data_IF_051972937840
#
_entry.id   IF_051972937840
#
_cell.length_a   1.000
_cell.length_b   1.000
_cell.length_c   1.000
_cell.angle_alpha   90.00
_cell.angle_beta   90.00
_cell.angle_gamma   90.00
#
_symmetry.space_group_name_H-M   'P 1'
#
loop_
_entity.id
_entity.type
_entity.pdbx_description
1 polymer ?
#
# COMPACT_ATOMS: atom_id res chain seq x y z
N UNK A 1 -12.94 -9.75 -0.08
CA UNK A 1 -13.08 -9.05 1.55
C UNK A 1 -11.55 -8.16 0.74
N UNK A 2 -11.69 -7.13 1.61
CA UNK A 2 -10.80 -6.03 1.68
C UNK A 2 -9.83 -6.00 3.47
N UNK A 3 -8.91 -6.13 3.57
CA UNK A 3 -8.36 -5.67 4.67
C UNK A 3 -7.34 -4.67 4.95
N UNK A 4 -8.23 -3.14 5.55
CA UNK A 4 -7.52 -1.92 5.74
C UNK A 4 -6.77 -2.16 7.06
N UNK A 5 -5.36 -2.18 7.23
CA UNK A 5 -4.92 -2.58 8.51
C UNK A 5 -3.64 -1.86 8.32
N UNK A 6 -3.29 -1.11 9.61
CA UNK A 6 -2.19 -0.30 9.28
C UNK A 6 -1.52 0.16 11.06
N UNK A 7 -0.43 1.18 11.19
CA UNK A 7 -1.03 1.65 12.93
C UNK A 7 -1.75 2.46 13.29
N UNK A 8 -2.43 2.99 12.08
CA UNK A 8 -3.70 3.63 12.60
C UNK A 8 -5.03 2.93 13.23
N UNK A 9 -4.65 1.86 13.25
CA UNK A 9 -5.46 0.83 13.77
C UNK A 9 -5.29 0.54 15.55
N UNK A 10 -4.15 1.56 15.67
CA UNK A 10 -4.06 1.19 17.58
C UNK A 10 -4.70 2.46 18.34
N UNK A 11 -5.05 3.48 17.73
CA UNK A 11 -5.58 4.48 18.25
C UNK A 11 -7.31 4.65 17.45
N UNK A 12 -7.63 3.75 16.25
CA UNK A 12 -8.45 4.22 15.46
C UNK A 12 -8.57 5.24 14.60
N UNK A 13 -7.49 5.90 14.61
CA UNK A 13 -7.45 7.52 13.48
C UNK A 13 -7.93 6.88 12.04
N UNK A 14 -8.34 8.03 11.11
CA UNK A 14 -8.59 8.00 9.63
C UNK A 14 -7.19 8.01 9.12
N UNK A 15 -6.25 6.98 9.35
CA UNK A 15 -5.42 6.31 8.30
C UNK A 15 -4.63 7.59 8.30
N UNK A 16 -3.83 7.79 7.00
CA UNK A 16 -2.32 8.74 7.35
C UNK A 16 -3.47 10.63 6.58
N UNK A 17 -4.30 10.21 6.52
CA UNK A 17 -5.50 11.21 6.39
C UNK A 17 -5.16 11.75 7.39
N UNK A 18 -5.01 11.24 9.00
CA UNK A 18 -5.25 12.17 10.08
C UNK A 18 -4.09 13.19 10.35
N UNK A 19 -2.80 12.98 9.94
CA UNK A 19 -1.84 13.68 9.72
C UNK A 19 -2.15 14.91 8.79
N UNK A 20 -1.83 14.14 7.84
CA UNK A 20 -1.89 14.82 6.29
C UNK A 20 -2.87 16.18 5.92
N UNK A 21 -3.89 15.71 6.39
CA UNK A 21 -5.14 16.91 6.76
C UNK A 21 -5.02 17.90 8.09
N UNK A 22 -3.91 17.54 8.74
CA UNK A 22 -3.43 18.60 10.09
C UNK A 22 -4.49 18.20 11.01
N UNK A 23 -4.81 17.09 11.40
CA UNK A 23 -5.96 16.59 12.56
C UNK A 23 -5.35 16.54 13.51
N UNK A 24 -4.04 15.58 13.23
CA UNK A 24 -3.01 14.93 14.56
C UNK A 24 -1.48 15.43 14.05
N UNK A 25 -0.78 15.91 14.73
CA UNK A 25 0.86 16.12 14.31
C UNK A 25 1.01 14.56 13.93
N UNK A 26 2.30 14.91 12.84
CA UNK A 26 2.60 14.00 11.81
C UNK A 26 3.45 13.09 13.35
N UNK A 27 4.28 13.50 14.45
CA UNK A 27 5.16 12.36 15.06
C UNK A 27 3.90 12.07 16.14
N UNK A 28 2.86 12.82 16.67
CA UNK A 28 1.80 11.93 17.52
C UNK A 28 0.83 10.74 16.44
N UNK A 29 0.63 10.88 15.39
CA UNK A 29 0.78 9.78 14.32
C UNK A 29 1.03 8.54 14.07
N UNK A 30 2.64 9.09 13.98
CA UNK A 30 3.27 7.99 14.10
C UNK A 30 4.08 7.38 15.60
N UNK A 31 3.73 7.89 16.53
CA UNK A 31 3.79 7.27 18.04
C UNK A 31 2.71 6.09 18.46
N UNK A 32 1.99 5.92 17.50
CA UNK A 32 1.12 4.08 17.49
C UNK A 32 1.98 3.02 16.87
N UNK A 33 3.03 3.83 16.48
CA UNK A 33 4.44 2.42 15.93
C UNK A 33 4.40 1.69 17.71
N UNK A 34 4.38 2.94 18.67
CA UNK A 34 4.64 2.32 20.15
C UNK A 34 3.73 1.54 20.52
N UNK A 35 2.34 0.99 20.01
CA UNK A 35 1.33 0.75 20.12
C UNK A 35 0.52 -0.77 19.61
N UNK A 36 1.76 -0.62 18.18
CA UNK A 36 1.45 -1.63 17.34
C UNK A 36 1.87 -3.35 17.51
N UNK A 37 1.31 -4.00 18.01
CA UNK A 37 1.71 -5.21 18.87
C UNK A 37 1.18 -6.38 17.99
N UNK A 38 0.30 -6.63 17.18
CA UNK A 38 -0.01 -7.62 16.17
C UNK A 38 -0.05 -8.78 17.34
N UNK A 39 -0.60 -8.47 18.80
CA UNK A 39 -0.83 -9.56 20.04
C UNK A 39 -1.95 -10.60 19.82
N UNK A 40 -3.12 -9.73 18.64
CA UNK A 40 -4.31 -10.79 18.46
C UNK A 40 -4.73 -11.17 16.81
N UNK A 41 -2.96 -10.54 16.60
CA UNK A 41 -3.27 -11.18 15.22
C UNK A 41 -3.30 -12.71 14.96
N UNK A 42 -4.50 -13.47 14.50
CA UNK A 42 -4.51 -14.67 14.27
C UNK A 42 -4.61 -14.53 12.53
N UNK A 43 -3.86 -15.07 11.40
CA UNK A 43 -4.18 -14.62 9.55
C UNK A 43 -4.96 -15.93 9.76
N UNK A 44 -4.42 -17.09 10.50
CA UNK A 44 -5.40 -18.85 9.70
C UNK A 44 -7.13 -18.03 10.46
N UNK A 45 -7.26 -17.76 11.70
CA UNK A 45 -8.65 -17.41 11.57
C UNK A 45 -8.91 -15.98 10.60
N UNK A 46 -8.24 -15.50 10.34
CA UNK A 46 -9.04 -14.15 9.61
C UNK A 46 -9.13 -14.43 7.86
N UNK A 47 -8.07 -15.59 7.68
CA UNK A 47 -8.38 -16.33 6.10
C UNK A 47 -9.66 -17.02 6.31
N UNK A 48 -9.77 -18.02 7.61
CA UNK A 48 -11.00 -18.86 7.23
C UNK A 48 -12.24 -18.13 7.57
N UNK A 49 -12.39 -17.29 8.05
CA UNK A 49 -13.31 -16.18 8.07
C UNK A 49 -13.73 -15.81 7.05
N UNK A 50 -12.59 -15.13 6.29
CA UNK A 50 -12.95 -14.71 4.46
C UNK A 50 -13.05 -15.63 3.52
N UNK A 51 -12.84 -16.76 3.66
CA UNK A 51 -13.08 -18.02 2.89
C UNK A 51 -15.00 -18.36 3.17
N UNK A 52 -15.28 -18.61 4.18
CA UNK A 52 -16.52 -18.82 4.85
C UNK A 52 -17.55 -18.05 4.66
N UNK A 53 -16.99 -16.89 3.89
CA UNK A 53 -17.77 -15.39 3.74
C UNK A 53 -18.61 -15.67 2.18
N UNK A 54 -17.49 -16.81 1.76
CA UNK A 54 -17.61 -16.92 0.24
C UNK A 54 -16.66 -15.87 -0.75
N UNK A 55 -16.06 -15.44 -0.66
CA UNK A 55 -15.15 -14.56 -0.87
C UNK A 55 -14.20 -15.23 -1.74
N UNK A 56 -14.26 -14.76 -3.56
CA UNK A 56 -13.28 -15.41 -4.24
C UNK A 56 -11.91 -15.05 -4.50
N UNK A 57 -11.35 -13.64 -3.76
CA UNK A 57 -10.19 -12.72 -3.56
C UNK A 57 -10.12 -11.92 -2.15
N UNK A 58 -8.41 -12.24 -1.68
CA UNK A 58 -9.15 -10.95 -0.71
C UNK A 58 -7.82 -10.06 -0.59
N UNK A 59 -8.17 -8.42 -0.57
CA UNK A 59 -6.53 -7.74 -0.26
C UNK A 59 -6.09 -7.45 0.88
N UNK A 60 -5.33 -7.12 1.25
CA UNK A 60 -4.43 -6.58 2.21
C UNK A 60 -3.70 -5.44 1.94
N UNK A 61 -4.03 -4.54 2.65
CA UNK A 61 -2.66 -3.26 2.84
C UNK A 61 -1.39 -3.66 2.96
N UNK A 62 -0.41 -3.58 2.08
CA UNK A 62 1.11 -3.85 2.13
C UNK A 62 1.69 -2.34 3.07
N UNK A 63 1.42 -1.65 2.47
CA UNK A 63 2.02 0.18 3.01
C UNK A 63 0.58 0.97 2.76
N UNK A 64 0.29 1.81 3.76
CA UNK A 64 -0.48 2.87 3.34
C UNK A 64 0.31 3.90 3.26
N UNK A 65 -0.25 5.22 2.78
CA UNK A 65 0.60 6.30 2.59
C UNK A 65 1.40 7.46 4.08
N UNK A 66 1.27 6.60 4.82
CA UNK A 66 2.13 6.74 6.13
C UNK A 66 3.79 6.09 5.95
N UNK A 67 4.16 5.37 4.89
CA UNK A 67 5.27 4.27 4.96
C UNK A 67 5.41 3.60 5.66
N UNK A 68 4.73 2.72 6.61
CA UNK A 68 4.98 1.94 7.34
C UNK A 68 4.32 0.66 6.75
N UNK A 69 5.53 -0.20 6.40
CA UNK A 69 5.09 -1.20 5.67
C UNK A 69 5.15 -2.40 6.58
N UNK A 70 3.41 -3.04 6.21
CA UNK A 70 3.51 -4.56 7.04
C UNK A 70 4.26 -6.05 7.07
N UNK A 71 5.46 -5.91 5.60
CA UNK A 71 6.27 -7.37 5.84
C UNK A 71 7.51 -6.21 6.07
N UNK A 72 8.69 -7.54 6.14
CA UNK A 72 9.89 -7.39 6.23
C UNK A 72 10.54 -6.89 5.58
N UNK A 73 10.55 -5.53 4.46
CA UNK A 73 11.06 -5.05 3.50
C UNK A 73 12.57 -4.88 3.76
N UNK A 74 13.00 -4.85 3.06
CA UNK A 74 14.92 -4.47 3.17
C UNK A 74 14.65 -3.49 1.91
N UNK A 75 14.25 -2.51 1.75
CA UNK A 75 13.81 -1.68 1.23
C UNK A 75 13.46 -0.85 1.66
N UNK A 76 14.07 0.45 2.67
CA UNK A 76 13.73 1.67 3.21
C UNK A 76 13.56 1.52 4.58
N UNK A 77 13.23 2.39 5.84
CA UNK A 77 13.64 1.91 6.86
C UNK A 77 12.19 1.62 7.66
N UNK A 78 11.45 1.73 7.56
CA UNK A 78 10.16 1.42 8.17
C UNK A 78 9.42 0.97 7.82
N UNK A 79 9.14 -0.18 9.24
CA UNK A 79 8.08 -1.33 9.31
C UNK A 79 7.81 -1.97 10.43
N UNK A 80 6.64 -2.21 10.22
CA UNK A 80 6.35 -3.26 11.67
C UNK A 80 7.41 -3.77 12.22
N UNK A 81 7.80 -4.51 11.63
CA UNK A 81 9.09 -5.28 12.36
C UNK A 81 10.38 -4.51 13.09
N UNK A 82 10.44 -3.16 12.03
CA UNK A 82 11.81 -2.54 12.55
C UNK A 82 11.65 -2.00 13.17
N UNK A 83 10.02 -1.10 13.36
CA UNK A 83 9.61 0.70 14.13
C UNK A 83 8.45 0.41 15.40
N UNK A 84 7.94 -0.80 15.14
CA UNK A 84 7.02 -1.23 16.18
C UNK A 84 7.36 -2.75 17.45
N UNK A 85 6.75 -2.85 18.06
CA UNK A 85 6.66 -4.05 19.39
C UNK A 85 6.38 -5.20 19.00
N UNK A 86 5.29 -5.46 17.65
CA UNK A 86 5.45 -6.25 16.69
C UNK A 86 6.49 -7.18 16.33
N UNK A 87 7.78 -6.69 16.23
CA UNK A 87 8.68 -7.00 15.65
C UNK A 87 8.71 -8.19 14.78
N UNK A 88 7.90 -8.42 13.81
CA UNK A 88 7.73 -9.49 12.72
C UNK A 88 7.72 -8.62 11.98
N UNK A 89 7.50 -9.67 10.44
CA UNK A 89 6.45 -9.59 9.46
C UNK A 89 5.08 -9.94 9.61
N UNK A 90 3.77 -9.23 9.57
CA UNK A 90 2.62 -9.57 9.54
C UNK A 90 1.86 -9.99 8.37
N UNK A 91 2.68 -9.60 6.88
CA UNK A 91 1.96 -9.69 5.84
C UNK A 91 2.47 -10.90 5.64
N UNK A 92 3.49 -11.69 5.16
CA UNK A 92 3.70 -13.13 5.13
C UNK A 92 2.66 -14.02 5.76
N UNK A 93 2.18 -14.23 6.59
CA UNK A 93 1.96 -15.25 7.31
C UNK A 93 0.31 -15.55 7.20
N UNK A 94 -0.26 -13.52 6.51
CA UNK A 94 -1.38 -13.99 5.59
C UNK A 94 -1.55 -14.40 4.48
N UNK A 95 -0.58 -14.04 3.46
CA UNK A 95 -0.18 -14.57 2.50
C UNK A 95 0.00 -16.01 2.27
N UNK A 96 0.29 -16.69 3.56
CA UNK A 96 0.72 -18.09 3.30
C UNK A 96 -0.76 -18.11 3.73
N UNK A 97 -1.60 -18.60 4.41
CA UNK A 97 -2.82 -18.91 4.89
C UNK A 97 -3.87 -18.47 3.44
N UNK A 98 -3.83 -17.13 2.51
CA UNK A 98 -4.40 -16.95 1.73
C UNK A 98 -3.93 -18.05 0.65
N UNK A 99 -2.39 -18.57 0.75
CA UNK A 99 -2.02 -19.41 -0.68
C UNK A 99 -2.67 -20.77 -0.29
N UNK A 100 -3.39 -21.41 0.88
CA UNK A 100 -3.54 -22.79 1.58
C UNK A 100 -5.03 -23.05 0.82
N UNK A 101 -5.88 -21.66 0.50
CA UNK A 101 -6.95 -21.20 -0.28
C UNK A 101 -7.08 -21.87 -1.70
N UNK A 102 -8.54 -21.41 -1.99
CA UNK A 102 -8.50 -21.38 -3.29
C UNK A 102 -8.88 -19.49 -3.86
N UNK A 103 -8.47 -18.94 -3.02
CA UNK A 103 -8.63 -17.05 -3.07
C UNK A 103 -7.81 -17.11 -4.00
N UNK A 104 -8.04 -15.73 -4.46
CA UNK A 104 -6.90 -14.65 -5.16
C UNK A 104 -6.12 -13.91 -4.10
N UNK A 105 -5.19 -13.70 -4.43
CA UNK A 105 -4.21 -12.75 -3.16
C UNK A 105 -4.26 -11.39 -3.81
N UNK A 106 -5.02 -10.17 -3.40
CA UNK A 106 -4.70 -9.29 -3.83
C UNK A 106 -3.45 -8.10 -2.67
N UNK A 107 -2.73 -7.10 -3.06
CA UNK A 107 -1.74 -6.16 -2.47
C UNK A 107 -2.28 -4.76 -2.75
N UNK A 108 -2.95 -4.59 -1.72
CA UNK A 108 -3.01 -2.71 -1.42
C UNK A 108 -1.86 -2.13 -1.31
N UNK A 109 -1.34 -1.14 -2.38
CA UNK A 109 0.11 -0.68 -2.18
C UNK A 109 -0.48 0.42 -2.62
N UNK A 110 0.13 2.46 -1.47
CA UNK A 110 0.20 3.64 -1.87
C UNK A 110 1.85 3.36 -2.44
N UNK A 111 0.85 4.16 -3.79
CA UNK A 111 2.32 5.00 -4.32
C UNK A 111 2.49 6.06 -3.72
N UNK A 112 1.88 6.73 -2.79
CA UNK A 112 2.58 7.64 -2.24
C UNK A 112 3.28 7.14 -0.74
N UNK A 113 4.02 8.25 -0.34
CA UNK A 113 4.61 8.48 0.61
C UNK A 113 5.11 9.35 1.53
N UNK A 114 4.15 9.81 2.34
CA UNK A 114 4.07 11.10 2.58
C UNK A 114 5.08 11.16 4.14
N UNK A 115 5.36 9.74 4.57
CA UNK A 115 6.84 9.82 6.08
C UNK A 115 7.80 10.00 4.80
N UNK A 116 8.59 9.80 3.41
CA UNK A 116 9.36 10.10 3.13
C UNK A 116 9.96 11.43 2.58
N UNK A 117 11.70 11.75 2.98
CA UNK A 117 11.82 12.93 3.03
C UNK A 117 12.32 13.42 1.49
N UNK A 118 12.35 12.69 0.39
CA UNK A 118 12.89 11.97 -0.81
C UNK A 118 11.13 11.81 -1.77
N UNK A 119 10.26 12.28 -0.95
CA UNK A 119 8.61 12.88 -1.59
C UNK A 119 8.16 13.63 -1.34
N UNK A 120 7.70 14.30 -2.45
CA UNK A 120 7.27 15.82 -2.50
C UNK A 120 6.70 16.46 -1.55
N UNK A 121 5.54 16.18 -1.43
CA UNK A 121 4.38 16.38 -0.30
C UNK A 121 4.65 15.97 0.86
N UNK A 122 4.15 16.42 1.77
CA UNK A 122 4.30 15.91 3.26
C UNK A 122 3.07 16.20 4.31
N UNK A 123 1.71 17.19 3.97
CA UNK A 123 1.16 17.92 4.27
C UNK A 123 -0.11 17.91 3.11
N UNK A 124 -1.23 18.54 3.00
CA UNK A 124 -1.63 19.03 2.48
C UNK A 124 -1.48 20.63 2.30
N UNK A 125 -0.33 21.13 3.19
CA UNK A 125 -0.64 22.61 3.08
C UNK A 125 1.21 22.91 2.80
N UNK A 126 2.16 21.82 3.13
CA UNK A 126 3.21 21.77 2.98
C UNK A 126 3.67 20.56 1.75
N UNK A 127 4.96 21.35 1.33
CA UNK A 127 5.56 20.89 0.10
C UNK A 127 7.45 21.11 0.18
N UNK A 128 7.94 20.06 0.35
CA UNK A 128 9.08 19.96 0.41
C UNK A 128 10.02 20.69 -0.52
N UNK A 129 9.23 20.12 -1.96
CA UNK A 129 10.20 20.81 -3.17
C UNK A 129 9.44 20.39 -4.10
N UNK A 130 9.60 21.04 -5.22
CA UNK A 130 9.32 21.15 -6.84
C UNK A 130 10.23 19.64 -7.17
N UNK A 131 9.59 18.88 -7.79
CA UNK A 131 10.10 17.79 -8.89
C UNK A 131 10.85 18.19 -9.76
N UNK A 132 10.65 19.89 -10.64
CA UNK A 132 11.64 20.12 -11.55
C UNK A 132 12.89 20.58 -10.96
N UNK A 133 12.98 21.18 -9.99
CA UNK A 133 14.24 21.88 -9.20
C UNK A 133 15.05 20.71 -8.54
N UNK A 134 14.13 19.80 -7.99
CA UNK A 134 15.07 18.69 -7.78
C UNK A 134 14.89 17.03 -8.44
N UNK A 135 15.05 17.14 -9.43
CA UNK A 135 14.55 15.95 -10.21
C UNK A 135 15.49 14.54 -9.50
N UNK A 136 16.75 14.94 -8.91
CA UNK A 136 17.52 13.70 -8.17
C UNK A 136 16.56 13.21 -7.57
N UNK A 137 15.78 13.95 -6.29
CA UNK A 137 15.62 13.33 -4.89
C UNK A 137 14.14 12.65 -5.48
N UNK A 138 13.45 13.37 -6.76
CA UNK A 138 12.04 12.45 -7.30
C UNK A 138 12.61 11.27 -7.58
N UNK A 139 14.14 10.84 -8.16
CA UNK A 139 14.78 9.19 -8.66
C UNK A 139 14.90 8.90 -7.67
N UNK A 140 15.50 9.35 -6.39
CA UNK A 140 15.67 8.65 -5.23
C UNK A 140 14.45 7.91 -5.01
N UNK A 141 13.08 8.81 -4.59
CA UNK A 141 11.84 7.99 -4.40
C UNK A 141 11.37 7.23 -5.63
N UNK A 142 11.34 7.22 -6.25
CA UNK A 142 11.05 6.24 -7.72
C UNK A 142 12.14 5.28 -7.30
N UNK A 143 13.20 5.41 -7.29
CA UNK A 143 13.67 3.87 -6.82
C UNK A 143 13.19 2.79 -6.22
N UNK A 144 13.29 3.87 -4.58
CA UNK A 144 12.59 2.85 -3.38
C UNK A 144 11.08 2.68 -3.45
N UNK A 145 10.41 3.32 -4.23
CA UNK A 145 8.77 2.85 -4.62
C UNK A 145 9.02 1.46 -5.78
N UNK A 146 10.15 1.28 -6.82
CA UNK A 146 10.55 0.72 -7.51
C UNK A 146 11.10 -0.83 -6.69
N UNK A 147 11.34 -0.86 -5.75
CA UNK A 147 12.62 -1.50 -4.80
C UNK A 147 11.34 -2.21 -3.95
N UNK A 148 10.74 -1.66 -3.31
CA UNK A 148 9.27 -1.91 -2.52
C UNK A 148 8.67 -3.14 -3.21
N UNK A 149 7.80 -2.32 -4.63
CA UNK A 149 7.08 -3.18 -5.66
C UNK A 149 7.31 -4.40 -6.12
N UNK A 150 9.25 -4.68 -6.38
CA UNK A 150 9.57 -5.48 -6.67
C UNK A 150 9.73 -7.12 -5.67
N UNK A 151 10.45 -6.55 -4.55
CA UNK A 151 10.14 -7.13 -3.70
C UNK A 151 9.04 -7.99 -3.48
N UNK A 152 7.78 -7.08 -3.51
CA UNK A 152 6.48 -7.33 -2.98
C UNK A 152 5.63 -8.54 -4.40
N UNK A 153 6.36 -8.22 -5.01
CA UNK A 153 6.13 -8.90 -6.68
C UNK A 153 6.79 -10.34 -6.85
N UNK A 154 7.81 -10.13 -6.31
CA UNK A 154 9.33 -11.68 -6.76
C UNK A 154 8.34 -12.53 -5.06
N UNK A 155 8.35 -11.82 -4.21
CA UNK A 155 8.12 -12.89 -2.80
C UNK A 155 7.04 -13.45 -2.66
N UNK A 156 5.51 -12.51 -3.54
CA UNK A 156 4.01 -13.04 -3.37
C UNK A 156 3.54 -13.39 -4.11
N UNK A 157 4.18 -12.75 -5.70
CA UNK A 157 3.25 -12.78 -6.60
C UNK A 157 2.02 -12.94 -7.37
N UNK A 158 1.45 -11.66 -6.84
CA UNK A 158 -0.12 -11.47 -6.36
C UNK A 158 -1.00 -11.47 -7.49
N UNK A 159 -2.29 -11.98 -7.23
CA UNK A 159 -2.99 -12.03 -8.88
C UNK A 159 -3.86 -10.42 -8.63
N UNK A 160 -3.77 -9.60 -7.63
CA UNK A 160 -3.98 -8.93 -7.63
C UNK A 160 -3.30 -7.29 -7.28
N UNK A 161 -3.10 -6.63 -7.85
CA UNK A 161 -2.97 -5.10 -7.55
C UNK A 161 -3.77 -3.92 -7.40
N UNK A 162 -4.02 -3.76 -5.52
CA UNK A 162 -5.02 -2.05 -5.49
C UNK A 162 -4.02 -1.30 -5.33
N UNK A 163 -3.51 -0.70 -6.48
CA UNK A 163 -3.01 0.97 -6.43
C UNK A 163 -3.76 2.08 -5.62
N UNK A 164 -3.16 3.00 -4.51
CA UNK A 164 -3.90 4.19 -4.46
C UNK A 164 -2.71 4.86 -4.09
N UNK A 165 -3.30 6.67 -4.36
CA UNK A 165 -2.14 7.55 -4.80
C UNK A 165 -2.01 8.60 -5.44
N UNK A 166 -2.67 7.76 -6.76
CA UNK A 166 -2.00 8.66 -8.24
C UNK A 166 -2.09 9.77 -8.62
N UNK A 167 -3.05 10.54 -7.46
CA UNK A 167 -3.31 11.71 -8.17
C UNK A 167 -2.47 12.87 -7.88
N UNK A 168 -1.55 12.49 -7.10
CA UNK A 168 -0.23 13.70 -7.16
C UNK A 168 0.33 14.10 -8.40
N UNK A 169 0.24 12.89 -9.12
CA UNK A 169 1.54 12.97 -10.38
C UNK A 169 0.53 13.02 -11.27
N UNK A 170 1.00 12.82 -12.79
CA UNK A 170 0.85 12.16 -14.34
C UNK A 170 1.36 10.89 -14.18
N UNK A 171 0.59 9.93 -15.24
CA UNK A 171 1.64 8.85 -15.60
C UNK A 171 2.85 9.04 -15.91
N UNK A 172 3.29 9.70 -16.42
CA UNK A 172 5.46 9.87 -17.21
C UNK A 172 5.71 9.90 -15.70
N UNK A 173 5.45 10.87 -14.90
CA UNK A 173 6.04 11.56 -13.86
C UNK A 173 6.41 9.98 -12.80
N UNK A 174 4.52 9.51 -12.76
CA UNK A 174 4.58 7.96 -11.91
C UNK A 174 5.68 6.94 -12.78
N UNK A 175 5.64 7.17 -13.94
CA UNK A 175 6.46 5.75 -14.40
C UNK A 175 5.14 4.35 -14.73
N UNK A 176 4.23 5.13 -14.80
CA UNK A 176 3.29 3.91 -14.72
C UNK A 176 3.69 2.85 -15.87
N UNK A 177 3.90 2.97 -16.73
CA UNK A 177 4.50 2.12 -17.72
C UNK A 177 4.95 1.07 -17.30
N UNK A 178 6.42 1.55 -16.57
CA UNK A 178 7.44 0.82 -16.21
C UNK A 178 6.68 -0.09 -15.07
N UNK A 179 6.23 0.42 -14.18
CA UNK A 179 5.38 -0.13 -12.93
C UNK A 179 5.17 -1.45 -13.49
N UNK A 180 3.89 -1.04 -14.48
CA UNK A 180 2.86 -2.47 -15.00
C UNK A 180 3.68 -3.27 -15.22
N UNK A 181 5.20 -3.38 -15.86
CA UNK A 181 6.15 -4.14 -17.04
C UNK A 181 6.96 -4.72 -15.50
N UNK A 182 7.06 -3.74 -14.61
CA UNK A 182 7.83 -4.94 -13.38
C UNK A 182 6.78 -5.95 -13.12
N UNK A 183 5.19 -5.45 -12.60
CA UNK A 183 4.76 -6.25 -11.61
C UNK A 183 4.39 -7.68 -12.79
N UNK A 184 3.89 -7.24 -14.16
CA UNK A 184 3.62 -8.60 -14.60
C UNK A 184 4.89 -9.09 -15.38
N UNK A 185 6.39 -8.59 -14.92
CA UNK A 185 7.36 -9.70 -15.20
C UNK A 185 7.18 -10.67 -14.11
N UNK A 186 6.91 -10.97 -12.79
CA UNK A 186 6.44 -11.79 -11.97
C UNK A 186 5.42 -12.01 -11.74
N UNK A 187 4.15 -11.77 -12.08
CA UNK A 187 2.61 -12.24 -12.71
C UNK A 187 1.79 -11.54 -13.51
N UNK A 188 2.62 -12.36 -14.61
CA UNK A 188 2.06 -11.69 -16.25
C UNK A 188 0.32 -12.03 -16.36
N UNK A 189 -0.24 -12.20 -15.82
CA UNK A 189 -1.94 -12.56 -15.23
C UNK A 189 -2.32 -11.97 -14.27
N UNK A 190 -1.52 -10.61 -13.62
CA UNK A 190 -1.88 -10.47 -12.40
C UNK A 190 -2.95 -8.98 -13.17
N UNK A 191 -4.16 -8.60 -12.72
CA UNK A 191 -4.74 -7.74 -12.52
C UNK A 191 -4.54 -6.39 -11.35
N UNK A 192 -4.73 -5.32 -12.33
CA UNK A 192 -4.41 -3.57 -11.95
C UNK A 192 -5.31 -3.13 -11.78
N UNK A 193 -5.30 -1.97 -11.03
CA UNK A 193 -6.87 -0.99 -10.84
C UNK A 193 -6.04 0.13 -11.55
N UNK A 194 -7.28 1.25 -11.50
CA UNK A 194 -6.81 2.08 -12.42
C UNK A 194 -6.05 3.56 -11.70
N UNK A 195 -6.25 3.36 -10.39
CA UNK A 195 -5.40 4.19 -9.70
C UNK A 195 -3.35 3.77 -10.02
N UNK A 196 -3.19 3.90 -11.00
CA UNK A 196 -2.05 4.20 -11.61
C UNK A 196 -2.21 5.09 -12.83
N UNK A 197 -2.54 6.20 -12.82
CA UNK A 197 -3.20 6.79 -13.42
C UNK A 197 -2.95 6.72 -15.27
N UNK A 198 -4.07 5.24 -14.70
CA UNK A 198 -4.76 5.11 -16.26
C UNK A 198 -3.97 3.98 -16.78
N UNK A 199 -3.30 3.60 -16.07
CA UNK A 199 -2.83 1.88 -17.32
C UNK A 199 -3.52 0.64 -16.03
N UNK A 200 -4.16 0.96 -15.68
CA UNK A 200 -4.88 -0.28 -14.68
C UNK A 200 -5.87 -1.20 -15.64
N UNK A 201 -6.39 -2.47 -15.02
CA UNK A 201 -7.06 -3.40 -16.22
C UNK A 201 -9.00 -3.25 -15.74
N UNK A 202 -9.21 -2.28 -14.32
CA UNK A 202 -10.41 -2.61 -14.05
C UNK A 202 -10.33 -0.85 -13.00
N UNK A 203 -11.57 -0.27 -13.02
CA UNK A 203 -11.68 0.95 -12.37
C UNK A 203 -12.34 0.61 -10.91
N UNK A 204 -12.12 1.76 -10.09
CA UNK A 204 -12.26 1.43 -8.32
C UNK A 204 -12.87 2.90 -8.44
N UNK A 205 -14.39 3.22 -8.46
CA UNK A 205 -15.12 4.09 -7.89
C UNK A 205 -15.16 4.64 -6.85
N UNK A 206 -15.01 5.17 -6.10
CA UNK A 206 -15.21 5.99 -4.68
C UNK A 206 -16.76 6.48 -4.12
N UNK A 207 -17.42 6.59 -3.31
CA UNK A 207 -18.07 6.91 -2.75
C UNK A 207 -19.34 7.11 -3.23
N UNK A 208 -20.09 6.36 -4.24
CA UNK A 208 -21.35 6.30 -5.28
C UNK A 208 -20.90 4.84 -5.55
N UNK A 209 -22.48 4.34 -5.91
CA UNK A 209 -22.00 3.34 -6.71
C UNK A 209 -22.65 3.96 -8.50
N UNK A 210 -21.74 3.57 -9.07
CA UNK A 210 -21.66 4.32 -10.81
C UNK A 210 -23.18 3.79 -11.15
N UNK A 211 -23.84 4.97 -11.63
CA UNK A 211 -25.23 4.49 -12.72
C UNK A 211 -24.75 3.77 -14.42
N UNK A 212 -23.59 4.27 -14.50
CA UNK A 212 -23.12 3.63 -15.88
C UNK A 212 -21.49 2.62 -15.24
N UNK A 213 -21.95 1.44 -16.29
CA UNK A 213 -20.77 0.86 -16.15
C UNK A 213 -19.65 1.66 -16.35
N UNK A 214 -18.48 1.62 -15.31
CA UNK A 214 -17.32 2.67 -15.57
C UNK A 214 -16.56 1.76 -16.29
N UNK A 215 -15.60 2.87 -17.89
CA UNK A 215 -14.99 2.28 -18.30
C UNK A 215 -13.81 2.19 -17.84
N UNK A 216 -12.93 0.65 -18.24
CA UNK A 216 -11.31 -0.24 -18.04
C UNK A 216 -10.54 1.08 -18.25
#
# INVERSE_FOLDING_TARGET
VFIHWGIYAVKGVSESWSFYNSYLPYDEYMDQCKGFTAKNYDPKAWVKLIEESGARYTVITTKHHDGVALWDTQVGDISVKKSTPAGRDVLTPFVDEVRKTDMHLGLYYSLLDWSRSDYPNDTRKSTRYSIKDDPQRWDSFCKFNFGQMEELSRQYKPDLWWFDGDWEQDAATWRSAEIVKLLRKYSPKCIINSRIAGYGDYATPEQGVPVVRPES
#
